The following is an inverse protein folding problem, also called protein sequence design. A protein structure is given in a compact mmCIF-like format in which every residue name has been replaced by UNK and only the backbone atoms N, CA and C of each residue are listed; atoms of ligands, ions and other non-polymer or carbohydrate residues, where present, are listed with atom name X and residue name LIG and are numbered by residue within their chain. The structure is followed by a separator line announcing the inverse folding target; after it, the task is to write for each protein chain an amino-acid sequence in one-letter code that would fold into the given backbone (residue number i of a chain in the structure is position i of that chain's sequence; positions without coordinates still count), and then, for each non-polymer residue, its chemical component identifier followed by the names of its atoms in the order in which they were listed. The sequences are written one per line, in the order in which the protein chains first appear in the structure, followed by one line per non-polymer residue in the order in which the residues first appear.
data_IF_306481977902
#
_entry.id   IF_306481977902
#
_cell.length_a   1.000
_cell.length_b   1.000
_cell.length_c   1.000
_cell.angle_alpha   90.00
_cell.angle_beta   90.00
_cell.angle_gamma   90.00
#
_symmetry.space_group_name_H-M   'P 1'
#
loop_
_entity.id
_entity.type
_entity.pdbx_description
1 polymer ?
#
# COMPACT_ATOMS: atom_id res chain seq x y z
N UNK A 1 21.15 -18.95 -25.37
CA UNK A 1 19.64 -19.13 -25.25
C UNK A 1 19.16 -20.37 -26.15
N UNK A 2 17.99 -20.46 -24.60
CA UNK A 2 17.27 -22.12 -24.65
C UNK A 2 16.51 -22.14 -25.26
N UNK A 3 16.08 -20.87 -26.19
CA UNK A 3 14.60 -21.11 -26.93
C UNK A 3 13.20 -20.95 -25.62
N UNK A 4 13.67 -20.75 -24.81
CA UNK A 4 12.50 -20.37 -23.67
C UNK A 4 11.54 -19.02 -23.71
N UNK A 5 10.36 -19.13 -23.97
CA UNK A 5 9.82 -17.91 -24.08
C UNK A 5 9.24 -17.89 -22.39
N UNK A 6 9.09 -16.28 -22.08
CA UNK A 6 8.54 -16.18 -20.75
C UNK A 6 7.74 -15.36 -20.99
N UNK A 7 6.53 -15.67 -20.34
CA UNK A 7 5.22 -14.96 -20.02
C UNK A 7 5.12 -14.06 -19.01
N UNK A 8 4.76 -12.92 -19.45
CA UNK A 8 4.22 -12.04 -18.31
C UNK A 8 3.10 -11.77 -17.71
N UNK A 9 3.07 -12.19 -16.13
CA UNK A 9 1.53 -12.43 -16.26
C UNK A 9 0.91 -11.00 -15.87
N UNK A 10 -0.27 -10.79 -16.01
CA UNK A 10 -1.01 -9.85 -16.21
C UNK A 10 -1.00 -9.36 -15.20
N UNK A 11 -1.36 -10.02 -14.06
CA UNK A 11 -1.31 -9.09 -12.53
C UNK A 11 0.12 -9.21 -12.04
N UNK A 12 0.37 -8.02 -11.74
CA UNK A 12 1.99 -7.97 -10.91
C UNK A 12 2.10 -7.54 -9.57
N UNK A 13 2.88 -8.07 -8.91
CA UNK A 13 3.42 -7.09 -7.22
C UNK A 13 4.78 -6.44 -7.70
N UNK A 14 4.94 -5.38 -7.92
CA UNK A 14 6.35 -4.57 -8.21
C UNK A 14 6.72 -4.00 -7.31
N UNK A 15 7.75 -4.41 -6.45
CA UNK A 15 8.46 -3.75 -5.55
C UNK A 15 9.16 -2.29 -6.65
N UNK A 16 9.04 -1.28 -5.66
CA UNK A 16 9.49 0.59 -5.86
C UNK A 16 10.64 0.80 -5.46
N UNK A 17 11.16 1.73 -5.83
CA UNK A 17 12.40 2.54 -5.04
C UNK A 17 11.45 3.57 -3.59
N UNK A 18 11.72 4.06 -2.52
CA UNK A 18 11.27 4.59 -1.43
C UNK A 18 10.05 3.72 -1.09
N UNK A 19 10.34 2.37 -0.57
CA UNK A 19 9.53 1.74 0.43
C UNK A 19 8.03 1.82 0.30
N UNK A 20 7.82 1.45 -1.53
CA UNK A 20 6.36 1.44 -2.18
C UNK A 20 6.77 0.33 -2.80
N UNK A 21 5.36 -0.64 -3.14
CA UNK A 21 5.10 -1.71 -4.00
C UNK A 21 3.71 -1.33 -5.20
N UNK A 22 3.73 -1.38 -5.89
CA UNK A 22 2.67 -1.06 -6.86
C UNK A 22 1.90 -2.94 -7.38
N UNK A 23 0.79 -2.84 -7.35
CA UNK A 23 0.04 -3.72 -7.74
C UNK A 23 -0.19 -3.50 -9.27
N UNK A 24 -0.31 -4.09 -10.20
CA UNK A 24 -0.58 -4.07 -11.60
C UNK A 24 -0.92 -4.79 -12.56
N UNK A 25 -2.05 -4.01 -13.18
CA UNK A 25 -2.60 -5.16 -14.24
C UNK A 25 -2.82 -4.55 -16.03
N UNK A 26 -2.38 -5.38 -17.02
CA UNK A 26 -1.67 -5.28 -18.19
C UNK A 26 -0.76 -3.76 -18.32
N UNK A 27 0.68 -3.74 -17.13
CA UNK A 27 1.18 -2.92 -17.00
C UNK A 27 0.63 -1.46 -16.49
N UNK A 28 -0.63 -1.67 -15.97
CA UNK A 28 -1.09 -0.14 -15.51
C UNK A 28 -1.07 -0.46 -14.10
N UNK A 29 -0.45 0.80 -13.20
CA UNK A 29 -0.63 0.16 -11.28
C UNK A 29 -1.90 0.69 -11.54
N UNK A 30 -2.72 -0.25 -10.64
CA UNK A 30 -4.17 0.35 -10.01
C UNK A 30 -3.67 0.40 -8.63
N UNK A 31 -2.97 -0.05 -7.80
CA UNK A 31 -2.82 0.44 -6.42
C UNK A 31 -2.06 0.53 -5.63
N UNK A 32 -1.28 1.48 -4.87
CA UNK A 32 0.31 1.27 -4.14
C UNK A 32 0.21 1.25 -2.71
N UNK A 33 1.18 0.34 -2.25
CA UNK A 33 1.13 0.30 -0.97
C UNK A 33 2.92 0.80 -0.26
N UNK A 34 2.33 2.08 0.37
CA UNK A 34 3.16 2.57 1.34
C UNK A 34 3.48 2.57 2.01
N UNK A 35 5.22 2.03 2.41
CA UNK A 35 5.64 1.60 3.89
C UNK A 35 6.48 2.26 4.02
N UNK A 36 6.94 3.61 3.71
CA UNK A 36 8.18 4.02 4.19
C UNK A 36 7.76 4.51 5.85
N UNK A 37 9.32 4.93 6.04
CA UNK A 37 9.42 5.47 7.63
C UNK A 37 9.06 6.42 8.19
N UNK A 38 8.55 7.32 6.70
CA UNK A 38 8.08 9.20 7.34
C UNK A 38 6.80 9.04 7.04
N UNK A 39 6.38 7.81 7.25
CA UNK A 39 4.64 7.88 7.94
C UNK A 39 4.23 7.20 9.44
N UNK A 40 3.48 7.27 9.79
CA UNK A 40 3.13 6.75 10.90
C UNK A 40 3.07 5.42 10.52
N UNK A 41 2.03 5.25 9.96
CA UNK A 41 1.77 3.39 9.68
C UNK A 41 1.27 3.46 7.77
N UNK A 42 1.64 2.14 7.20
CA UNK A 42 1.36 1.99 6.14
C UNK A 42 0.09 2.02 5.36
N UNK A 43 -0.35 2.32 4.35
CA UNK A 43 -1.26 2.84 3.51
C UNK A 43 -1.44 1.99 1.88
N UNK A 44 -2.46 1.91 1.32
CA UNK A 44 -2.69 1.89 -0.23
C UNK A 44 -3.24 3.88 -0.46
N UNK A 45 -2.73 4.14 -1.90
CA UNK A 45 -2.70 4.96 -2.51
C UNK A 45 -1.66 5.59 -3.49
N UNK A 46 -2.11 5.84 -4.70
CA UNK A 46 -3.33 5.92 -5.10
C UNK A 46 -3.85 4.71 -4.83
N UNK A 47 -5.16 4.56 -5.31
CA UNK A 47 -6.30 3.92 -5.65
C UNK A 47 -6.94 4.19 -6.87
N UNK A 48 -7.03 3.30 -8.08
CA UNK A 48 -6.78 3.90 -9.69
C UNK A 48 -8.24 3.09 -9.97
N UNK A 49 -9.47 3.72 -10.16
CA UNK A 49 -10.57 3.20 -10.59
C UNK A 49 -10.45 2.68 -12.06
N UNK A 50 -11.66 2.07 -12.54
CA UNK A 50 -11.66 1.64 -14.01
C UNK A 50 -11.36 2.86 -15.04
N UNK A 51 -12.06 4.26 -14.34
CA UNK A 51 -12.26 5.28 -15.22
C UNK A 51 -10.69 6.24 -15.09
N UNK A 52 -9.29 5.51 -14.43
CA UNK A 52 -8.30 6.09 -14.31
C UNK A 52 -8.40 6.91 -13.36
N UNK A 53 -9.45 7.59 -12.49
CA UNK A 53 -9.21 8.40 -11.47
C UNK A 53 -8.86 7.59 -10.29
N UNK A 54 -7.99 8.31 -9.71
CA UNK A 54 -7.66 8.24 -7.82
C UNK A 54 -9.02 8.23 -6.94
N UNK A 55 -9.39 7.38 -6.49
CA UNK A 55 -10.75 7.05 -5.38
C UNK A 55 -10.29 7.84 -4.21
N UNK A 56 -9.31 7.72 -3.60
CA UNK A 56 -8.93 7.65 -2.32
C UNK A 56 -7.76 9.04 -1.88
N UNK A 57 -7.95 9.72 -0.93
CA UNK A 57 -6.95 11.05 -0.66
C UNK A 57 -6.23 10.83 0.26
N UNK A 58 -5.13 11.68 0.44
CA UNK A 58 -4.05 11.78 1.82
C UNK A 58 -4.56 12.97 2.42
N UNK A 59 -4.98 12.94 3.51
CA UNK A 59 -5.63 13.68 4.77
C UNK A 59 -6.67 14.57 4.33
N UNK A 60 -7.11 15.43 4.76
CA UNK A 60 -8.17 16.25 4.60
C UNK A 60 -8.36 17.71 4.49
N UNK A 61 -7.77 18.60 2.75
CA UNK A 61 -8.02 19.47 3.07
C UNK A 61 -8.63 21.08 3.88
N UNK A 62 -8.70 21.55 4.80
CA UNK A 62 -10.20 21.94 5.76
C UNK A 62 -10.94 21.30 6.68
N UNK A 63 -9.94 20.12 7.66
CA UNK A 63 -10.41 19.47 8.61
C UNK A 63 -8.90 18.91 9.09
N UNK A 64 -8.66 19.56 9.32
CA UNK A 64 -6.92 19.46 9.91
C UNK A 64 -7.16 18.15 11.11
N UNK A 65 -8.24 17.60 11.82
CA UNK A 65 -8.80 16.18 12.29
C UNK A 65 -8.65 14.98 11.97
N UNK A 66 -8.73 15.42 10.03
CA UNK A 66 -8.84 13.82 9.08
C UNK A 66 -7.46 13.71 8.83
N UNK A 67 -6.35 14.49 8.87
CA UNK A 67 -5.43 14.86 8.47
C UNK A 67 -4.69 13.16 8.36
N UNK A 68 -4.72 12.06 9.07
CA UNK A 68 -4.82 10.58 9.38
C UNK A 68 -5.05 10.06 8.76
N UNK A 69 -6.69 10.37 7.67
CA UNK A 69 -6.76 9.73 6.47
C UNK A 69 -5.95 9.66 5.19
N UNK A 70 -5.28 8.22 5.24
CA UNK A 70 -4.49 8.27 4.32
C UNK A 70 -4.85 7.03 3.49
N UNK A 71 -5.35 7.41 2.66
CA UNK A 71 -5.86 6.01 1.31
C UNK A 71 -6.84 5.53 2.32
N UNK A 72 -6.34 4.10 2.02
CA UNK A 72 -6.74 2.88 2.96
C UNK A 72 -5.95 2.50 3.43
N UNK A 73 -5.68 2.60 4.79
CA UNK A 73 -5.11 1.95 5.87
C UNK A 73 -5.62 1.24 7.10
N UNK A 74 -4.68 0.51 7.94
CA UNK A 74 -4.89 -0.14 8.86
C UNK A 74 -4.55 0.56 10.39
N UNK A 75 -5.65 0.75 11.03
CA UNK A 75 -5.35 1.86 12.28
C UNK A 75 -5.88 0.97 13.81
N UNK A 76 -5.70 1.35 14.94
CA UNK A 76 -6.91 1.32 15.97
C UNK A 76 -6.63 2.59 16.84
N UNK A 77 -7.75 2.74 17.56
CA UNK A 77 -7.83 3.69 18.60
C UNK A 77 -6.93 3.88 19.34
N UNK A 78 -6.97 2.36 20.19
CA UNK A 78 -6.02 2.37 21.20
C UNK A 78 -5.88 0.70 21.50
N UNK A 79 -4.47 0.56 21.67
CA UNK A 79 -4.31 -0.54 21.94
C UNK A 79 -3.06 -0.58 23.16
N UNK A 80 -3.25 -1.00 24.20
CA UNK A 80 -2.51 -0.67 25.66
C UNK A 80 -3.01 0.76 25.88
N UNK A 81 -3.22 1.33 26.03
CA UNK A 81 -3.64 3.15 26.18
C UNK A 81 -2.55 3.85 25.40
N UNK A 82 -2.13 3.49 23.80
CA UNK A 82 -1.88 4.41 22.88
C UNK A 82 -2.42 4.08 21.60
N UNK A 83 -2.44 5.43 20.86
CA UNK A 83 -3.36 5.74 20.16
C UNK A 83 -2.58 5.48 18.86
N UNK A 84 -2.90 3.95 17.75
CA UNK A 84 -2.49 4.01 16.49
C UNK A 84 -3.53 4.33 15.75
N UNK A 85 -4.61 5.56 15.70
CA UNK A 85 -5.43 6.02 14.97
C UNK A 85 -5.21 7.31 14.35
N UNK A 86 -4.82 8.28 15.25
CA UNK A 86 -4.08 9.64 14.94
C UNK A 86 -2.64 9.50 14.22
N UNK A 87 -2.47 11.00 13.48
CA UNK A 87 -1.16 11.25 13.48
C UNK A 87 -0.64 11.77 14.71
N UNK A 88 0.80 12.19 14.65
CA UNK A 88 1.49 13.18 15.38
C UNK A 88 1.33 12.48 17.10
N UNK A 89 0.89 11.05 17.11
CA UNK A 89 0.94 10.37 18.64
C UNK A 89 2.18 9.46 19.15
N UNK A 90 3.02 9.80 18.49
CA UNK A 90 4.37 8.64 18.59
C UNK A 90 4.24 7.19 18.21
N UNK A 91 2.79 6.72 17.60
CA UNK A 91 3.17 5.75 17.87
C UNK A 91 3.38 5.18 16.28
N UNK A 92 4.14 4.22 16.07
CA UNK A 92 3.75 3.88 14.51
C UNK A 92 3.56 2.70 14.45
N UNK A 93 3.22 1.76 13.01
CA UNK A 93 2.96 0.69 12.15
C UNK A 93 3.90 0.95 11.49
N UNK A 94 4.56 -0.73 11.45
CA UNK A 94 5.75 -0.80 10.67
C UNK A 94 5.52 -2.34 9.79
N UNK A 95 5.98 -2.06 8.53
CA UNK A 95 6.36 -3.68 8.00
C UNK A 95 7.67 -4.10 8.41
N UNK A 96 7.55 -4.87 8.86
CA UNK A 96 8.61 -5.98 9.10
C UNK A 96 9.29 -6.73 8.54
N UNK A 97 8.52 -7.33 7.54
CA UNK A 97 8.79 -8.58 6.75
C UNK A 97 7.84 -8.78 5.70
N UNK A 98 8.15 -9.23 4.30
CA UNK A 98 7.38 -9.96 3.27
C UNK A 98 7.36 -11.15 3.60
N UNK A 99 6.49 -11.97 3.41
CA UNK A 99 6.23 -13.16 3.30
C UNK A 99 5.86 -14.04 2.11
N UNK A 100 5.48 -13.27 1.31
CA UNK A 100 5.16 -13.95 0.11
C UNK A 100 4.38 -12.54 -1.16
N UNK A 101 4.95 -12.95 -1.90
CA UNK A 101 4.08 -12.10 -3.03
C UNK A 101 4.15 -13.08 -4.35
N UNK A 102 2.59 -12.75 -5.13
CA UNK A 102 2.29 -13.61 -6.07
C UNK A 102 1.88 -12.96 -7.51
N UNK A 103 2.71 -13.26 -8.67
CA UNK A 103 1.96 -12.76 -9.94
C UNK A 103 1.14 -13.69 -10.42
N UNK A 104 0.21 -13.33 -11.04
CA UNK A 104 -0.39 -14.36 -11.79
C UNK A 104 -1.41 -13.62 -13.34
N UNK A 105 -2.07 -14.15 -14.28
CA UNK A 105 -2.75 -13.79 -15.07
C UNK A 105 -4.09 -13.56 -14.14
N UNK A 106 -4.39 -13.52 -13.31
CA UNK A 106 -6.20 -13.34 -12.53
C UNK A 106 -5.91 -12.85 -11.23
N UNK A 107 -4.66 -12.99 -10.60
CA UNK A 107 -4.69 -11.77 -9.56
C UNK A 107 -3.35 -11.29 -9.60
N UNK A 108 -2.52 -10.16 -8.31
CA UNK A 108 -1.53 -10.47 -7.73
C UNK A 108 -1.65 -10.33 -6.00
N UNK A 109 -1.35 -10.77 -5.36
CA UNK A 109 -1.04 -10.58 -4.17
C UNK A 109 0.14 -10.50 -3.60
N UNK A 110 -0.21 -10.11 -2.20
CA UNK A 110 1.10 -10.37 -1.02
C UNK A 110 1.07 -10.10 0.14
N UNK A 111 1.60 -10.67 1.08
CA UNK A 111 1.41 -10.86 2.52
C UNK A 111 2.60 -10.66 3.39
N UNK A 112 2.63 -10.00 4.21
CA UNK A 112 3.73 -9.09 4.96
C UNK A 112 3.17 -9.24 5.99
N UNK A 113 4.22 -9.30 7.02
CA UNK A 113 3.81 -8.90 8.81
C UNK A 113 3.73 -7.14 8.99
N UNK A 114 3.36 -6.47 9.48
CA UNK A 114 2.94 -5.19 10.68
C UNK A 114 3.52 -5.47 11.82
N UNK A 115 3.92 -4.52 12.08
CA UNK A 115 4.55 -4.35 13.77
C UNK A 115 3.86 -3.54 14.38
#
# INVERSE_FOLDING_TARGET
MDGKEYKIPRCQVVPESDFLTSFSIDGHKVIQWNFGHHYPRPFFHPVIGPSGANLVRMGHPGAPSHDHHSGIWFAHNMVDEFNFWANQTGTQIRQRQWLDYIDSDEYAAAAFILD
#
